data_IF_897284581559
#
_entry.id   IF_897284581559
#
_cell.length_a   1.000
_cell.length_b   1.000
_cell.length_c   1.000
_cell.angle_alpha   90.00
_cell.angle_beta   90.00
_cell.angle_gamma   90.00
#
_symmetry.space_group_name_H-M   'P 1'
#
loop_
_entity.id
_entity.type
_entity.pdbx_description
1 polymer ?
#
# COMPACT_ATOMS: atom_id res chain seq x y z
N UNK A 1 4.54 12.08 -1.71
CA UNK A 1 3.58 11.42 -0.39
C UNK A 1 2.79 10.06 -1.43
N UNK A 2 1.79 10.45 -2.10
CA UNK A 2 0.72 9.13 -3.00
C UNK A 2 1.62 8.19 -3.84
N UNK A 3 2.76 8.36 -4.24
CA UNK A 3 3.53 7.83 -5.69
C UNK A 3 3.44 6.22 -5.03
N UNK A 4 2.98 5.66 -5.97
CA UNK A 4 2.89 3.95 -5.71
C UNK A 4 4.42 3.14 -4.91
N UNK A 5 4.44 2.09 -4.63
CA UNK A 5 5.91 1.21 -4.07
C UNK A 5 6.98 1.83 -5.33
N UNK A 6 8.09 1.47 -5.13
CA UNK A 6 9.13 2.10 -5.89
C UNK A 6 10.01 0.46 -5.57
N UNK A 7 9.90 -0.30 -6.53
CA UNK A 7 10.62 -1.37 -6.64
C UNK A 7 11.15 -1.76 -7.38
N UNK A 8 12.53 -0.69 -7.95
CA UNK A 8 13.85 -0.71 -8.23
C UNK A 8 14.08 -0.78 -9.32
N UNK A 9 14.79 -1.81 -9.79
CA UNK A 9 15.55 -2.76 -10.76
C UNK A 9 14.43 -3.44 -11.44
N UNK A 10 13.57 -3.98 -10.23
CA UNK A 10 11.99 -4.71 -10.73
C UNK A 10 11.14 -4.02 -11.30
N UNK A 11 11.52 -2.41 -11.48
CA UNK A 11 10.61 -1.50 -12.66
C UNK A 11 10.48 -1.91 -14.05
N UNK A 12 9.33 -2.34 -14.61
CA UNK A 12 8.98 -2.26 -15.64
C UNK A 12 8.89 -3.86 -16.12
N UNK A 13 8.91 -4.79 -15.33
CA UNK A 13 8.88 -6.09 -15.55
C UNK A 13 7.49 -6.61 -14.97
N UNK A 14 7.35 -7.65 -15.82
CA UNK A 14 6.06 -8.64 -14.91
C UNK A 14 6.88 -9.27 -13.79
N UNK A 15 5.57 -9.64 -12.64
CA UNK A 15 5.95 -10.28 -11.60
C UNK A 15 6.40 -11.54 -11.81
N UNK A 16 5.65 -12.61 -13.15
CA UNK A 16 6.55 -14.10 -14.27
C UNK A 16 8.14 -13.93 -14.04
N UNK A 17 8.16 -12.58 -15.01
CA UNK A 17 9.12 -12.38 -15.66
C UNK A 17 10.49 -12.15 -13.95
N UNK A 18 10.03 -11.54 -12.99
CA UNK A 18 10.91 -11.54 -12.08
C UNK A 18 11.23 -13.02 -11.18
N UNK A 19 9.86 -13.47 -10.96
CA UNK A 19 9.65 -14.64 -10.38
C UNK A 19 10.57 -15.69 -11.08
N UNK A 20 10.69 -16.08 -12.29
CA UNK A 20 11.74 -16.58 -13.00
C UNK A 20 13.31 -16.21 -13.45
N UNK A 21 13.65 -15.02 -13.08
CA UNK A 21 15.03 -14.26 -13.08
C UNK A 21 15.47 -14.66 -11.80
N UNK A 22 14.44 -14.20 -10.34
CA UNK A 22 15.37 -14.19 -8.94
C UNK A 22 13.72 -14.91 -7.81
N UNK A 23 14.20 -16.05 -8.10
CA UNK A 23 12.64 -16.58 -7.20
C UNK A 23 12.69 -16.35 -5.61
N UNK A 24 14.29 -16.45 -5.13
CA UNK A 24 14.62 -16.46 -3.53
C UNK A 24 14.33 -14.63 -3.49
N UNK A 25 14.25 -13.83 -4.04
CA UNK A 25 14.56 -12.44 -4.16
C UNK A 25 12.53 -12.14 -3.51
N UNK A 26 11.59 -12.93 -5.11
CA UNK A 26 10.49 -12.79 -4.64
C UNK A 26 10.11 -13.57 -3.84
N UNK A 27 10.30 -14.78 -3.12
CA UNK A 27 9.59 -15.19 -2.05
C UNK A 27 10.00 -14.37 -0.69
N UNK A 28 11.45 -13.56 -0.63
CA UNK A 28 11.85 -12.58 0.17
C UNK A 28 10.87 -11.82 0.53
N UNK A 29 10.66 -10.91 -0.99
CA UNK A 29 9.47 -9.36 -0.99
C UNK A 29 8.57 -10.21 -0.56
N UNK A 30 7.69 -11.21 -0.26
CA UNK A 30 6.04 -11.49 -0.20
C UNK A 30 6.31 -11.93 1.01
N UNK A 31 7.34 -12.26 1.71
CA UNK A 31 7.28 -12.69 3.57
C UNK A 31 7.95 -11.85 4.39
N UNK A 32 8.79 -10.74 4.11
CA UNK A 32 9.66 -9.62 4.71
C UNK A 32 9.32 -8.39 4.21
N UNK A 33 8.67 -7.84 5.16
CA UNK A 33 7.77 -6.50 4.64
C UNK A 33 9.12 -5.50 4.77
N UNK A 34 10.24 -5.54 5.39
CA UNK A 34 11.44 -4.54 5.70
C UNK A 34 12.82 -5.29 4.20
N UNK A 35 12.45 -6.30 3.59
CA UNK A 35 13.20 -6.22 2.36
C UNK A 35 12.89 -5.36 1.29
N UNK A 36 14.06 -4.72 1.14
CA UNK A 36 14.26 -3.89 -0.18
C UNK A 36 15.09 -4.02 -1.22
N UNK A 37 16.08 -5.55 -1.11
CA UNK A 37 16.76 -5.21 -1.87
C UNK A 37 16.57 -5.40 -3.52
N UNK A 38 15.49 -5.43 -4.01
CA UNK A 38 15.04 -4.41 -5.32
C UNK A 38 15.67 -3.03 -5.70
N UNK A 39 16.32 -2.68 -4.21
CA UNK A 39 16.89 -1.08 -4.89
C UNK A 39 15.45 0.29 -4.76
N UNK A 40 14.90 -0.76 -4.41
CA UNK A 40 13.56 0.53 -4.25
C UNK A 40 13.09 0.83 -2.30
N UNK A 41 12.04 0.90 -2.28
CA UNK A 41 10.98 0.84 -0.83
C UNK A 41 11.00 -0.46 -0.94
N UNK A 42 10.52 -0.32 0.87
CA UNK A 42 10.49 -1.66 1.52
C UNK A 42 8.90 -1.59 1.48
N UNK A 43 8.08 -2.48 1.61
CA UNK A 43 6.47 -2.40 1.78
C UNK A 43 6.41 -1.61 3.61
N UNK A 44 7.09 -1.72 4.28
CA UNK A 44 7.17 -1.22 5.64
C UNK A 44 7.36 0.10 5.52
N UNK A 45 8.58 1.04 4.62
CA UNK A 45 8.73 2.33 4.25
C UNK A 45 7.46 2.60 3.56
N UNK A 46 6.78 2.49 2.78
CA UNK A 46 5.36 2.35 1.86
C UNK A 46 4.84 2.86 2.70
N UNK A 47 4.48 1.83 4.01
CA UNK A 47 3.38 1.83 4.52
C UNK A 47 3.47 3.19 5.87
N UNK A 48 4.40 3.69 6.18
CA UNK A 48 4.84 4.44 6.79
C UNK A 48 4.78 5.92 6.14
N UNK A 49 5.53 5.80 5.21
CA UNK A 49 5.11 7.26 4.02
C UNK A 49 3.14 7.55 4.08
N UNK A 50 2.62 6.45 3.46
CA UNK A 50 1.39 6.62 3.05
C UNK A 50 0.55 6.91 4.35
N UNK A 51 1.51 6.20 5.56
CA UNK A 51 0.33 6.54 7.01
C UNK A 51 0.86 7.82 7.73
N UNK A 52 2.03 8.93 7.21
CA UNK A 52 2.44 9.76 7.64
C UNK A 52 1.44 11.21 6.78
N UNK A 53 1.05 10.97 5.30
CA UNK A 53 -0.03 11.18 4.51
C UNK A 53 -1.19 11.40 5.41
N UNK A 54 -1.35 10.04 5.16
CA UNK A 54 -2.76 10.02 6.30
C UNK A 54 -2.92 10.76 7.46
N UNK A 55 -2.46 10.76 8.23
CA UNK A 55 -2.19 11.36 9.51
C UNK A 55 -2.13 12.87 9.33
N UNK A 56 -1.80 13.19 8.14
CA UNK A 56 -1.29 14.65 8.14
C UNK A 56 -2.96 15.23 7.01
N UNK A 57 -3.65 14.34 6.39
CA UNK A 57 -5.02 14.57 6.00
C UNK A 57 -5.42 15.10 7.29
N UNK A 58 -6.04 14.20 8.11
CA UNK A 58 -6.92 14.12 9.24
C UNK A 58 -7.03 15.73 9.63
N UNK A 59 -5.82 16.03 9.95
CA UNK A 59 -5.65 17.38 10.34
C UNK A 59 -6.11 18.56 9.52
N UNK A 60 -6.29 18.02 8.31
CA UNK A 60 -7.17 19.22 6.87
C UNK A 60 -8.30 19.06 7.16
N UNK A 61 -9.28 20.30 7.49
CA UNK A 61 -10.65 19.83 7.43
C UNK A 61 -11.30 19.61 5.88
N UNK A 62 -12.08 18.35 6.00
CA UNK A 62 -12.97 18.04 4.95
C UNK A 62 -12.38 16.08 4.54
N UNK A 63 -13.04 16.37 3.17
CA UNK A 63 -12.99 15.21 2.50
C UNK A 63 -12.32 15.52 1.33
N UNK A 64 -11.32 13.87 1.13
CA UNK A 64 -10.20 14.42 0.47
C UNK A 64 -10.34 12.48 -0.41
N UNK A 65 -10.26 13.12 -1.42
CA UNK A 65 -10.09 11.84 -2.81
C UNK A 65 -8.84 11.56 -3.45
N UNK A 66 -8.26 10.33 -3.60
CA UNK A 66 -7.09 10.65 -4.01
C UNK A 66 -6.83 9.54 -4.90
N UNK A 67 -6.77 9.53 -5.79
CA UNK A 67 -6.61 8.44 -7.31
C UNK A 67 -4.86 7.73 -7.01
N UNK A 68 -5.00 6.59 -6.95
CA UNK A 68 -3.24 6.33 -6.62
C UNK A 68 -3.72 4.52 -7.14
N UNK A 69 -2.43 3.85 -7.22
CA UNK A 69 -2.51 2.16 -7.14
C UNK A 69 -2.84 1.64 -5.97
N UNK A 70 -3.08 0.22 -6.65
CA UNK A 70 -3.42 -0.51 -5.83
C UNK A 70 -2.45 -0.90 -4.17
N UNK A 71 -1.02 -0.36 -4.20
CA UNK A 71 -0.28 -0.85 -3.52
C UNK A 71 -0.47 0.22 -2.06
N UNK A 72 -0.67 1.45 -2.72
CA UNK A 72 -1.31 3.30 -1.99
C UNK A 72 -2.18 2.35 -0.99
N UNK A 73 -3.28 1.95 -1.62
CA UNK A 73 -4.65 1.52 -0.78
C UNK A 73 -4.14 0.31 0.03
N UNK A 74 -3.73 -0.41 -0.21
CA UNK A 74 -3.42 -1.53 0.93
C UNK A 74 -2.25 -0.74 2.05
N UNK A 75 -1.37 -0.44 1.86
CA UNK A 75 -0.71 0.66 2.81
C UNK A 75 -1.70 1.64 3.30
N UNK A 76 -2.43 2.15 3.34
CA UNK A 76 -3.48 2.94 3.35
C UNK A 76 -4.33 2.32 4.91
N UNK A 77 -5.13 0.92 4.06
CA UNK A 77 -5.94 0.38 5.24
C UNK A 77 -4.24 -0.75 6.24
N UNK A 78 -3.44 -0.78 5.92
CA UNK A 78 -2.54 -1.12 7.07
C UNK A 78 -2.22 -0.22 8.20
N UNK A 79 -2.09 1.03 7.54
CA UNK A 79 -1.75 2.24 8.43
C UNK A 79 -3.41 2.18 9.51
N UNK A 80 -4.18 2.69 8.52
CA UNK A 80 -5.55 3.24 9.63
C UNK A 80 -5.97 2.05 10.46
N UNK A 81 -5.96 0.93 10.28
CA UNK A 81 -6.29 -0.18 11.19
C UNK A 81 -5.21 -0.77 12.23
N UNK A 82 -3.78 -0.13 11.67
CA UNK A 82 -2.92 -0.57 13.19
C UNK A 82 -2.55 -2.30 12.42
N UNK A 83 -2.45 -2.31 11.20
CA UNK A 83 -2.19 -3.89 10.74
C UNK A 83 -0.59 -3.78 11.12
N UNK A 84 -0.45 -5.12 11.14
CA UNK A 84 1.24 -5.50 10.63
C UNK A 84 1.21 -5.68 9.37
N UNK A 85 2.64 -5.24 9.11
CA UNK A 85 2.59 -4.75 7.60
C UNK A 85 2.74 -5.95 6.26
N UNK A 86 2.44 -7.23 6.99
CA UNK A 86 2.66 -8.64 6.33
C UNK A 86 1.59 -8.91 5.81
N UNK A 87 -0.06 -7.59 6.55
CA UNK A 87 -1.28 -7.98 5.89
C UNK A 87 -1.20 -7.42 4.43
N UNK A 88 -0.23 -6.79 4.05
CA UNK A 88 -0.20 -5.93 2.58
C UNK A 88 -0.49 -6.85 1.30
N UNK A 89 0.18 -7.86 1.41
CA UNK A 89 -0.08 -8.59 0.55
C UNK A 89 -1.55 -10.06 0.32
N UNK A 90 -2.08 -9.70 1.66
CA UNK A 90 -3.63 -10.02 1.77
C UNK A 90 -4.72 -9.58 1.66
N UNK A 91 -4.26 -8.26 0.80
CA UNK A 91 -5.16 -7.22 1.04
C UNK A 91 -5.74 -7.24 -0.60
N UNK A 92 -6.93 -7.17 -1.01
CA UNK A 92 -7.09 -7.32 -2.56
C UNK A 92 -7.84 -6.33 -2.49
N UNK A 93 -7.46 -5.38 -3.57
CA UNK A 93 -7.75 -4.29 -4.27
C UNK A 93 -7.94 -4.24 -5.62
N UNK A 94 -9.29 -4.79 -5.78
CA UNK A 94 -10.06 -4.28 -7.48
C UNK A 94 -9.93 -3.22 -7.94
N UNK A 95 -9.31 -3.12 -9.34
CA UNK A 95 -9.20 -1.90 -10.01
C UNK A 95 -11.12 -1.50 -10.16
N UNK A 96 -10.76 -0.29 -10.30
CA UNK A 96 -12.31 0.74 -10.50
C UNK A 96 -12.62 0.96 -9.06
N UNK A 97 -12.56 0.08 -8.02
CA UNK A 97 -13.12 0.46 -6.85
C UNK A 97 -12.50 1.36 -5.99
N UNK A 98 -13.30 2.01 -5.00
CA UNK A 98 -12.97 3.03 -4.10
C UNK A 98 -12.94 2.34 -2.58
N UNK A 99 -11.52 2.91 -1.81
CA UNK A 99 -11.65 2.43 -0.46
C UNK A 99 -11.79 3.41 0.38
N UNK A 100 -13.21 3.38 1.04
CA UNK A 100 -13.56 4.71 2.12
C UNK A 100 -12.72 4.63 3.54
N UNK A 101 -11.85 5.64 3.95
CA UNK A 101 -11.65 5.53 5.08
C UNK A 101 -12.10 6.77 6.31
N UNK A 102 -13.27 6.49 7.33
CA UNK A 102 -13.77 7.57 7.42
C UNK A 102 -13.41 6.87 9.21
N UNK A 103 -13.22 8.50 9.79
CA UNK A 103 -12.42 8.48 11.06
C UNK A 103 -12.83 9.75 11.72
N UNK A 104 -12.57 9.46 13.45
CA UNK A 104 -12.44 10.51 13.69
C UNK A 104 -11.59 10.61 15.44
N UNK A 105 -10.83 11.46 15.75
CA UNK A 105 -10.02 11.15 17.26
C UNK A 105 -8.94 10.17 16.42
N UNK A 106 -8.34 9.99 15.96
CA UNK A 106 -7.61 9.12 15.80
C UNK A 106 -8.01 7.17 15.40
N UNK A 107 -9.34 7.23 15.38
CA UNK A 107 -9.75 5.93 14.80
C UNK A 107 -10.19 6.26 13.66
N UNK A 108 -9.58 4.82 12.52
CA UNK A 108 -10.12 4.94 11.11
C UNK A 108 -11.06 3.85 11.23
N UNK A 109 -12.42 3.66 10.73
CA UNK A 109 -12.89 2.93 9.43
C UNK A 109 -12.84 2.78 7.92
N UNK A 110 -12.98 1.10 7.95
CA UNK A 110 -12.86 1.24 6.44
C UNK A 110 -13.85 0.80 5.68
N UNK A 111 -14.44 0.92 4.65
CA UNK A 111 -15.04 0.47 3.57
C UNK A 111 -14.58 0.10 2.39
N UNK A 112 -14.30 -1.74 2.30
CA UNK A 112 -13.90 -1.45 1.10
C UNK A 112 -14.60 -1.91 -0.34
N UNK A 113 -13.63 -1.63 -1.48
CA UNK A 113 -14.07 -2.64 -2.58
C UNK A 113 -15.52 -1.96 -2.91
N UNK A 114 -16.01 -0.69 -3.04
CA UNK A 114 -17.33 0.59 -3.65
C UNK A 114 -16.94 0.25 -4.92
N UNK A 115 -18.10 -0.17 -5.60
CA UNK A 115 -17.68 0.32 -7.09
C UNK A 115 -17.70 1.72 -7.61
N UNK A 116 -17.00 2.10 -8.14
CA UNK A 116 -17.24 3.32 -8.87
C UNK A 116 -18.38 3.36 -10.45
N UNK A 117 -19.26 3.46 -9.71
CA UNK A 117 -20.25 3.59 -11.60
C UNK A 117 -21.28 4.67 -11.61
#
# INVERSE_FOLDING_TARGET
ELAGLDVGRWRGRTLDEVGAAEPEAVTRWLTDPDWAAHGGESVRGLCERIGRWLDGVREADGRTVAVVEPETVRAAVVHALGLPAAAFWRLDVAPLTATELSGRSGRWNVRLGRPLE
#
